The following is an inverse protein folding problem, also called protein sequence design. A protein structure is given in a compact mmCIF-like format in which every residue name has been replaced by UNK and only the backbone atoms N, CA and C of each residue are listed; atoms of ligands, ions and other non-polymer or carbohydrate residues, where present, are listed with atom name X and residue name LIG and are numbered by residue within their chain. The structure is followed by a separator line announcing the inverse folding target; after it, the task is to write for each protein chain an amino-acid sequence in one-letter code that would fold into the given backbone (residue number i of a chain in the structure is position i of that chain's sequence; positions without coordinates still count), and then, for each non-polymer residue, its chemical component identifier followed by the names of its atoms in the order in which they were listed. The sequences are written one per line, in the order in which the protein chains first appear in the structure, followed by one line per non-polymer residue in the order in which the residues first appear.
data_IF_321299804100
#
_entry.id   IF_321299804100
#
_cell.length_a   1.000
_cell.length_b   1.000
_cell.length_c   1.000
_cell.angle_alpha   90.00
_cell.angle_beta   90.00
_cell.angle_gamma   90.00
#
_symmetry.space_group_name_H-M   'P 1'
#
loop_
_entity.id
_entity.type
_entity.pdbx_description
1 polymer ?
#
# COMPACT_ATOMS: atom_id res chain seq x y z
N UNK A 1 -4.92 2.57 33.51
CA UNK A 1 -4.44 3.11 31.96
C UNK A 1 -3.68 2.38 31.46
N UNK A 2 -3.55 1.01 31.20
CA UNK A 2 -2.45 -0.18 30.92
C UNK A 2 -3.16 -0.98 29.70
N UNK A 3 -4.93 -1.25 29.65
CA UNK A 3 -5.03 -2.00 28.61
C UNK A 3 -5.31 -1.37 27.82
N UNK A 4 -4.77 -0.17 27.21
CA UNK A 4 -5.35 0.34 25.61
C UNK A 4 -4.25 0.05 25.24
N UNK A 5 -2.63 0.00 25.76
CA UNK A 5 -1.72 -0.38 24.89
C UNK A 5 -1.76 -1.47 24.20
N UNK A 6 -2.05 -2.84 25.14
CA UNK A 6 -2.27 -3.57 24.77
C UNK A 6 -2.85 -4.11 23.59
N UNK A 7 -3.99 -3.39 23.49
CA UNK A 7 -5.00 -3.49 22.20
C UNK A 7 -4.59 -3.02 20.70
N UNK A 8 -3.58 -2.00 20.73
CA UNK A 8 -2.86 -1.89 19.31
C UNK A 8 -1.79 -2.91 19.18
N UNK A 9 -1.24 -3.51 20.16
CA UNK A 9 -0.02 -4.34 20.19
C UNK A 9 -0.73 -5.80 19.66
N UNK A 10 -2.04 -5.96 20.17
CA UNK A 10 -2.52 -6.99 19.55
C UNK A 10 -3.28 -7.37 17.93
N UNK A 11 -3.59 -6.69 17.49
CA UNK A 11 -3.63 -6.17 15.91
C UNK A 11 -2.51 -6.81 15.20
N UNK A 12 -1.11 -6.31 15.62
CA UNK A 12 0.46 -7.02 15.38
C UNK A 12 0.75 -8.35 15.06
N UNK A 13 -0.45 -9.05 15.60
CA UNK A 13 0.28 -10.32 15.74
C UNK A 13 -1.05 -11.45 15.30
N UNK A 14 -1.70 -10.92 13.90
CA UNK A 14 -2.33 -11.33 13.16
C UNK A 14 -1.43 -12.36 12.14
N UNK A 15 -1.38 -13.43 12.05
CA UNK A 15 0.00 -13.82 11.07
C UNK A 15 -1.20 -14.43 10.04
N UNK A 16 -1.62 -13.00 8.68
CA UNK A 16 -1.79 -13.19 7.68
C UNK A 16 -0.71 -13.84 6.60
N UNK A 17 -0.74 -14.98 6.36
CA UNK A 17 0.03 -15.96 5.17
C UNK A 17 -0.12 -15.60 4.07
N UNK A 18 0.99 -14.37 3.46
CA UNK A 18 0.91 -13.90 2.58
C UNK A 18 1.86 -15.01 1.94
N UNK A 19 1.15 -15.53 0.93
CA UNK A 19 2.27 -16.29 0.03
C UNK A 19 3.42 -16.03 -0.37
N UNK A 20 4.95 -16.92 0.31
CA UNK A 20 6.05 -16.49 0.14
C UNK A 20 6.27 -16.61 -0.99
N UNK A 21 7.52 -16.26 -1.98
CA UNK A 21 8.00 -16.78 -3.34
C UNK A 21 8.84 -16.99 -2.79
N UNK A 22 9.07 -18.65 -2.64
CA UNK A 22 10.29 -19.32 -2.76
C UNK A 22 10.55 -19.94 -4.15
N UNK A 23 12.27 -19.42 -4.46
CA UNK A 23 12.47 -19.82 -5.96
C UNK A 23 12.97 -21.68 -5.82
N UNK A 24 12.25 -22.12 -5.61
CA UNK A 24 11.84 -23.45 -5.90
C UNK A 24 12.15 -23.79 -7.69
N UNK A 25 12.99 -24.87 -8.02
CA UNK A 25 12.64 -25.21 -9.29
C UNK A 25 11.85 -26.25 -9.32
N UNK A 26 10.89 -25.91 -10.27
CA UNK A 26 9.21 -26.66 -10.44
C UNK A 26 10.06 -27.67 -10.96
N UNK A 27 8.95 -29.38 -10.86
CA UNK A 27 9.51 -30.53 -11.50
C UNK A 27 8.64 -30.76 -12.31
N UNK A 28 7.58 -30.59 -12.85
CA UNK A 28 6.77 -30.29 -13.76
C UNK A 28 5.76 -29.25 -13.51
N UNK A 29 5.21 -29.11 -14.44
CA UNK A 29 3.87 -28.00 -14.86
C UNK A 29 2.06 -28.42 -15.19
N UNK A 30 2.05 -29.82 -15.38
CA UNK A 30 1.13 -30.62 -15.66
C UNK A 30 0.12 -30.23 -14.53
N UNK A 31 -1.32 -29.46 -14.47
CA UNK A 31 -2.02 -29.48 -13.47
C UNK A 31 -3.36 -30.40 -13.81
N UNK A 32 -3.42 -31.89 -13.41
CA UNK A 32 -4.55 -32.69 -13.81
C UNK A 32 -5.96 -32.02 -14.16
N UNK A 33 -6.54 -31.30 -13.15
CA UNK A 33 -8.02 -30.85 -13.14
C UNK A 33 -8.05 -29.41 -14.25
N UNK A 34 -6.88 -28.82 -14.68
CA UNK A 34 -6.99 -27.99 -15.52
C UNK A 34 -7.33 -28.33 -16.77
N UNK A 35 -8.15 -29.23 -17.74
CA UNK A 35 -8.87 -29.38 -18.77
C UNK A 35 -9.23 -28.82 -19.80
N UNK A 36 -9.70 -27.68 -19.50
CA UNK A 36 -10.64 -26.29 -20.51
C UNK A 36 -9.54 -25.59 -20.72
N UNK A 37 -9.68 -24.79 -22.05
CA UNK A 37 -8.60 -23.86 -22.40
C UNK A 37 -9.20 -22.84 -22.98
N UNK A 38 -8.58 -21.75 -22.93
CA UNK A 38 -9.24 -20.47 -23.59
C UNK A 38 -8.32 -19.58 -24.33
N UNK A 39 -7.83 -19.26 -24.89
CA UNK A 39 -7.28 -18.68 -25.97
C UNK A 39 -7.40 -17.01 -25.87
N UNK A 40 -6.29 -15.97 -25.78
CA UNK A 40 -6.94 -14.64 -26.30
C UNK A 40 -5.27 -14.23 -26.63
N UNK A 41 -5.13 -13.94 -27.47
CA UNK A 41 -4.00 -13.11 -28.29
C UNK A 41 -3.20 -14.53 -28.07
N UNK A 42 -1.88 -13.84 -27.93
CA UNK A 42 -0.89 -14.85 -27.11
C UNK A 42 -0.81 -15.84 -26.27
N UNK A 43 -2.24 -15.38 -25.40
CA UNK A 43 -2.05 -16.21 -24.21
C UNK A 43 -3.04 -17.17 -24.27
N UNK A 44 -2.08 -18.41 -23.60
CA UNK A 44 -3.27 -19.58 -23.59
C UNK A 44 -3.65 -19.93 -22.07
N UNK A 45 -4.88 -19.92 -21.38
CA UNK A 45 -5.37 -20.12 -20.36
C UNK A 45 -6.24 -21.53 -20.42
N UNK A 46 -5.27 -22.07 -19.35
CA UNK A 46 -6.25 -23.61 -18.56
C UNK A 46 -6.54 -23.25 -17.54
N UNK A 47 -7.75 -23.96 -17.46
CA UNK A 47 -8.39 -23.84 -16.01
C UNK A 47 -9.71 -25.03 -15.99
N UNK A 48 -9.62 -24.89 -14.54
CA UNK A 48 -10.90 -26.45 -14.01
C UNK A 48 -12.04 -26.15 -14.99
N UNK A 49 -13.01 -26.67 -15.07
CA UNK A 49 -14.21 -26.23 -15.65
C UNK A 49 -15.14 -25.73 -14.98
N UNK A 50 -14.86 -26.07 -13.79
CA UNK A 50 -16.17 -25.40 -12.83
C UNK A 50 -15.43 -24.02 -12.14
N UNK A 51 -14.12 -23.52 -12.75
CA UNK A 51 -13.76 -22.04 -12.91
C UNK A 51 -14.42 -21.28 -14.22
N UNK A 52 -15.06 -21.63 -15.00
CA UNK A 52 -15.28 -21.07 -16.60
C UNK A 52 -15.51 -19.38 -16.35
N UNK A 53 -16.33 -19.28 -15.39
CA UNK A 53 -17.14 -17.79 -15.94
C UNK A 53 -16.06 -16.72 -15.10
N UNK A 54 -15.35 -16.86 -14.08
CA UNK A 54 -13.62 -16.35 -13.58
C UNK A 54 -12.68 -16.72 -14.64
N UNK A 55 -12.57 -17.67 -15.06
CA UNK A 55 -11.75 -18.13 -16.19
C UNK A 55 -11.76 -17.17 -17.21
N UNK A 56 -12.88 -16.87 -17.64
CA UNK A 56 -13.02 -16.19 -19.06
C UNK A 56 -12.66 -14.74 -18.80
N UNK A 57 -12.95 -13.93 -17.41
CA UNK A 57 -12.50 -12.72 -16.59
C UNK A 57 -11.60 -12.21 -16.57
N UNK A 58 -10.90 -13.30 -16.27
CA UNK A 58 -9.23 -13.25 -15.77
C UNK A 58 -8.55 -13.07 -17.04
N UNK A 59 -9.00 -14.12 -18.11
CA UNK A 59 -8.44 -14.00 -19.62
C UNK A 59 -8.47 -12.82 -20.46
N UNK A 60 -9.49 -12.21 -20.50
CA UNK A 60 -9.90 -11.01 -20.85
C UNK A 60 -8.74 -9.80 -20.67
N UNK A 61 -8.21 -9.97 -19.38
CA UNK A 61 -8.10 -8.43 -18.56
C UNK A 61 -5.86 -9.34 -18.78
N UNK A 62 -5.99 -10.31 -18.96
CA UNK A 62 -4.54 -10.50 -18.92
C UNK A 62 -3.53 -9.73 -19.87
N UNK A 63 -4.04 -9.39 -21.40
CA UNK A 63 -3.51 -8.95 -22.18
C UNK A 63 -2.98 -6.91 -22.15
N UNK A 64 -4.23 -6.71 -20.83
CA UNK A 64 -3.99 -5.32 -20.92
C UNK A 64 -2.97 -4.82 -19.75
N UNK A 65 -2.82 -6.26 -18.69
CA UNK A 65 -1.62 -5.99 -17.48
C UNK A 65 -0.57 -6.42 -18.11
N UNK A 66 0.01 -7.29 -18.88
CA UNK A 66 1.02 -7.40 -19.80
C UNK A 66 1.18 -6.31 -20.41
N UNK A 67 0.56 -5.74 -21.05
CA UNK A 67 1.06 -4.41 -21.87
C UNK A 67 1.64 -3.43 -20.90
N UNK A 68 0.77 -3.27 -19.77
CA UNK A 68 0.51 -2.15 -18.89
C UNK A 68 2.11 -2.66 -18.09
N UNK A 69 3.10 -3.73 -18.06
CA UNK A 69 4.03 -3.88 -17.54
C UNK A 69 5.27 -4.33 -18.47
N UNK A 70 4.88 -4.20 -19.84
CA UNK A 70 6.15 -4.61 -20.94
C UNK A 70 5.81 -2.87 -21.43
N UNK A 71 5.07 -1.76 -21.86
CA UNK A 71 5.51 -0.60 -21.68
C UNK A 71 6.33 0.24 -20.37
N UNK A 72 6.59 -0.46 -19.38
CA UNK A 72 6.63 0.18 -18.32
C UNK A 72 8.47 -0.28 -18.05
N UNK A 73 8.51 -1.24 -18.59
CA UNK A 73 9.92 -2.46 -18.62
C UNK A 73 10.71 -2.68 -20.04
N UNK A 74 10.04 -2.35 -20.64
CA UNK A 74 11.07 -2.48 -22.26
C UNK A 74 9.91 -2.39 -23.13
N UNK A 75 9.84 -2.01 -24.42
CA UNK A 75 9.36 -1.89 -25.57
C UNK A 75 8.52 -2.39 -26.07
N UNK A 76 8.91 -3.95 -26.19
CA UNK A 76 8.86 -4.82 -27.33
C UNK A 76 9.59 -6.44 -26.34
N UNK A 77 8.62 -7.04 -25.36
CA UNK A 77 8.99 -8.52 -24.89
C UNK A 77 8.07 -9.04 -25.54
N UNK A 78 8.46 -10.51 -25.72
CA UNK A 78 7.61 -11.69 -26.32
C UNK A 78 6.50 -12.04 -25.05
N UNK A 79 5.28 -11.62 -26.02
CA UNK A 79 3.95 -12.09 -24.68
C UNK A 79 3.13 -12.87 -25.21
N UNK A 80 4.26 -13.77 -25.25
CA UNK A 80 3.53 -15.31 -25.26
C UNK A 80 3.09 -15.85 -23.58
N UNK A 81 2.16 -16.42 -23.69
CA UNK A 81 2.03 -16.45 -21.81
C UNK A 81 1.24 -17.95 -22.01
N UNK A 82 1.82 -19.08 -20.53
CA UNK A 82 0.95 -20.03 -20.65
C UNK A 82 0.51 -19.99 -19.78
N UNK A 83 -1.04 -20.11 -19.09
CA UNK A 83 -1.34 -19.65 -17.56
C UNK A 83 -2.18 -21.25 -17.99
N UNK A 84 -2.32 -21.44 -16.03
CA UNK A 84 -3.18 -22.56 -15.47
C UNK A 84 -3.60 -21.94 -14.88
N UNK A 85 -5.07 -21.93 -14.46
CA UNK A 85 -5.39 -21.41 -13.12
C UNK A 85 -6.98 -22.56 -12.29
N UNK A 86 -6.34 -22.68 -11.00
CA UNK A 86 -6.73 -23.59 -10.64
C UNK A 86 -7.53 -23.28 -9.23
N UNK A 87 -8.39 -24.32 -8.81
CA UNK A 87 -9.45 -23.62 -7.44
C UNK A 87 -8.60 -23.47 -6.35
N UNK A 88 -7.85 -24.47 -6.01
CA UNK A 88 -6.65 -24.02 -4.70
C UNK A 88 -5.52 -24.53 -5.03
N UNK A 89 -4.82 -23.18 -3.98
CA UNK A 89 -3.18 -23.30 -4.03
C UNK A 89 -2.54 -24.74 -3.89
N UNK A 90 -2.86 -25.48 -3.16
CA UNK A 90 -2.39 -27.01 -3.02
C UNK A 90 -2.36 -27.79 -3.97
N UNK A 91 -3.00 -27.59 -4.93
CA UNK A 91 -2.44 -27.99 -6.72
C UNK A 91 -1.46 -28.02 -7.52
N UNK A 92 -0.89 -25.79 -6.87
CA UNK A 92 -0.05 -25.63 -7.60
C UNK A 92 1.56 -26.94 -6.99
N UNK A 93 1.67 -27.23 -5.46
CA UNK A 93 2.59 -27.85 -4.67
C UNK A 93 2.31 -28.94 -5.60
N UNK A 94 1.33 -29.79 -5.98
CA UNK A 94 0.99 -30.87 -6.39
C UNK A 94 1.68 -30.95 -8.13
N UNK A 95 1.66 -29.69 -8.61
CA UNK A 95 2.05 -30.16 -10.07
C UNK A 95 3.40 -29.60 -10.43
N UNK A 96 3.95 -28.65 -9.67
CA UNK A 96 5.43 -27.82 -9.83
C UNK A 96 5.92 -28.25 -8.57
N UNK A 97 5.54 -28.85 -7.33
CA UNK A 97 6.41 -28.92 -6.43
C UNK A 97 7.11 -27.86 -5.72
N UNK A 98 6.10 -26.76 -5.44
CA UNK A 98 6.90 -25.34 -4.75
C UNK A 98 6.06 -25.71 -3.49
N UNK A 99 6.58 -25.26 -2.23
CA UNK A 99 5.58 -25.07 -1.24
C UNK A 99 4.07 -25.03 -1.28
N UNK A 100 3.49 -25.19 -0.46
CA UNK A 100 1.97 -25.38 -0.21
C UNK A 100 1.46 -24.50 -0.30
N UNK A 101 2.05 -23.17 0.53
CA UNK A 101 1.78 -21.95 0.66
C UNK A 101 1.44 -21.32 -0.36
N UNK A 102 2.24 -21.64 -1.95
CA UNK A 102 2.14 -20.65 -2.99
C UNK A 102 0.96 -20.64 -3.53
N UNK A 103 0.14 -19.35 -3.43
CA UNK A 103 -0.62 -19.17 -4.57
C UNK A 103 -0.83 -18.95 -6.13
N UNK A 104 0.66 -18.41 -6.44
CA UNK A 104 0.91 -18.45 -7.49
C UNK A 104 2.68 -18.90 -8.14
N UNK A 105 2.52 -19.29 -9.04
CA UNK A 105 4.23 -19.74 -9.33
C UNK A 105 4.49 -19.34 -10.96
N UNK A 106 5.76 -18.45 -11.33
CA UNK A 106 5.99 -18.51 -12.57
C UNK A 106 6.90 -19.44 -13.15
N UNK A 107 7.09 -19.63 -14.16
CA UNK A 107 8.34 -20.14 -15.18
C UNK A 107 8.47 -18.79 -16.44
N UNK A 108 9.63 -18.02 -15.62
CA UNK A 108 10.11 -16.94 -16.08
C UNK A 108 10.24 -17.50 -17.75
N UNK A 109 11.64 -18.52 -17.76
CA UNK A 109 12.37 -18.78 -19.61
C UNK A 109 11.26 -18.86 -20.34
N UNK A 110 10.16 -20.14 -19.91
CA UNK A 110 8.93 -20.47 -20.82
C UNK A 110 7.60 -19.18 -20.80
N UNK A 111 7.29 -18.55 -20.18
CA UNK A 111 6.51 -18.22 -20.05
C UNK A 111 5.32 -18.70 -19.15
N UNK A 112 5.18 -20.01 -18.47
CA UNK A 112 4.11 -20.60 -17.31
C UNK A 112 3.99 -20.40 -16.48
N UNK A 113 2.53 -19.73 -15.87
CA UNK A 113 2.24 -19.38 -14.48
C UNK A 113 1.36 -20.29 -13.98
N UNK A 114 1.31 -20.78 -13.34
CA UNK A 114 -0.06 -21.35 -12.16
C UNK A 114 -0.42 -20.34 -11.39
N UNK A 115 -1.68 -20.25 -11.13
CA UNK A 115 -2.67 -19.15 -10.25
C UNK A 115 -3.57 -20.25 -9.17
N UNK A 116 -3.75 -19.64 -8.01
CA UNK A 116 -5.15 -20.17 -7.72
C UNK A 116 -6.47 -19.38 -7.49
N UNK A 117 -7.49 -19.90 -7.23
CA UNK A 117 -8.59 -18.63 -6.96
C UNK A 117 -8.65 -18.97 -5.03
N UNK A 118 -8.12 -19.92 -4.60
CA UNK A 118 -8.00 -20.02 -2.57
C UNK A 118 -6.73 -20.11 -2.48
N UNK A 119 -6.46 -18.84 -1.77
CA UNK A 119 -5.18 -19.22 -0.54
C UNK A 119 -5.27 -20.55 0.09
N UNK A 120 -4.06 -20.70 0.69
CA UNK A 120 -3.61 -21.91 1.61
C UNK A 120 -4.67 -22.17 2.78
N UNK A 121 -4.64 -20.90 3.09
CA UNK A 121 -5.81 -20.85 4.41
C UNK A 121 -7.26 -21.13 4.01
N UNK A 122 -7.74 -21.32 2.10
CA UNK A 122 -9.12 -21.29 1.75
C UNK A 122 -9.69 -19.82 1.79
N UNK A 123 -8.98 -18.65 1.92
CA UNK A 123 -9.73 -17.51 1.39
C UNK A 123 -9.47 -17.07 -0.01
N UNK A 124 -9.82 -16.23 -0.46
CA UNK A 124 -9.49 -15.81 -2.33
C UNK A 124 -8.38 -15.31 -2.08
N UNK A 125 -8.07 -15.52 -3.06
CA UNK A 125 -6.87 -14.75 -3.83
C UNK A 125 -6.74 -13.50 -4.14
N UNK A 126 -6.22 -12.61 -4.23
CA UNK A 126 -6.04 -11.06 -5.25
C UNK A 126 -5.83 -11.20 -6.68
N UNK A 127 -6.70 -11.97 -7.58
CA UNK A 127 -5.93 -12.51 -8.67
C UNK A 127 -5.50 -11.24 -9.74
N UNK A 128 -5.82 -10.03 -9.31
CA UNK A 128 -4.90 -9.00 -10.25
C UNK A 128 -3.24 -8.87 -9.57
N UNK A 129 -3.53 -8.29 -8.64
CA UNK A 129 -2.47 -8.34 -8.09
C UNK A 129 -1.15 -9.74 -8.29
N UNK A 130 -1.65 -11.15 -7.70
CA UNK A 130 -1.08 -12.27 -7.83
C UNK A 130 -0.47 -12.13 -8.88
N UNK A 131 -1.44 -11.97 -10.18
CA UNK A 131 -1.08 -12.45 -11.89
C UNK A 131 -0.25 -11.73 -12.12
N UNK A 132 -0.32 -10.03 -11.86
CA UNK A 132 0.79 -8.98 -12.26
C UNK A 132 2.33 -9.42 -11.63
N UNK A 133 2.35 -9.84 -10.28
CA UNK A 133 3.58 -10.35 -9.45
C UNK A 133 4.44 -11.58 -10.55
N UNK A 134 3.23 -12.38 -10.79
CA UNK A 134 4.66 -13.75 -11.48
C UNK A 134 4.42 -13.14 -13.19
N UNK A 135 3.42 -12.44 -13.81
CA UNK A 135 3.99 -11.94 -15.34
C UNK A 135 4.87 -11.10 -14.78
N UNK A 136 5.61 -10.10 -14.04
CA UNK A 136 6.24 -9.65 -13.72
C UNK A 136 7.95 -10.12 -13.59
N UNK A 137 7.88 -11.27 -13.04
CA UNK A 137 8.54 -12.12 -13.06
C UNK A 137 9.29 -12.48 -14.52
N UNK A 138 8.12 -13.06 -15.69
CA UNK A 138 8.59 -13.26 -16.78
C UNK A 138 8.65 -12.46 -17.39
N UNK A 139 8.36 -11.21 -17.66
CA UNK A 139 8.79 -9.65 -18.29
C UNK A 139 10.06 -9.62 -17.88
N UNK A 140 10.58 -10.04 -16.46
CA UNK A 140 11.72 -9.29 -15.66
C UNK A 140 12.88 -10.49 -17.09
N UNK A 141 12.35 -11.33 -16.92
CA UNK A 141 13.27 -12.37 -17.18
C UNK A 141 13.67 -11.65 -18.64
N UNK A 142 12.42 -11.77 -19.61
CA UNK A 142 12.74 -11.47 -20.77
C UNK A 142 13.65 -9.66 -21.19
N UNK A 143 13.03 -9.14 -20.27
CA UNK A 143 13.70 -7.83 -19.92
C UNK A 143 15.68 -7.84 -20.20
N UNK A 144 15.91 -9.08 -19.51
CA UNK A 144 17.00 -8.83 -18.90
C UNK A 144 17.92 -9.90 -20.01
N UNK A 145 17.49 -10.51 -20.74
CA UNK A 145 17.83 -12.05 -21.54
C UNK A 145 18.38 -13.08 -20.73
N UNK A 146 17.27 -13.43 -19.40
CA UNK A 146 17.53 -14.02 -18.48
C UNK A 146 18.64 -14.19 -17.48
N UNK A 147 19.51 -12.95 -17.52
CA UNK A 147 20.61 -13.23 -16.62
C UNK A 147 20.96 -13.14 -15.35
N UNK A 148 21.05 -14.10 -14.29
CA UNK A 148 20.95 -14.09 -12.80
C UNK A 148 21.20 -12.51 -11.89
N UNK A 149 19.74 -12.33 -11.49
CA UNK A 149 19.90 -11.42 -10.48
C UNK A 149 19.55 -11.29 -8.98
N UNK A 150 20.07 -10.19 -8.35
CA UNK A 150 19.86 -10.87 -6.76
C UNK A 150 18.53 -10.79 -6.21
N UNK A 151 18.21 -11.65 -5.27
CA UNK A 151 16.58 -12.14 -4.80
C UNK A 151 16.04 -11.00 -4.73
N UNK A 152 16.69 -9.92 -4.13
CA UNK A 152 15.80 -8.85 -3.64
C UNK A 152 15.20 -7.91 -4.93
N UNK A 153 16.11 -7.85 -5.94
CA UNK A 153 15.71 -7.18 -6.68
C UNK A 153 14.62 -8.10 -7.84
N UNK A 154 14.94 -9.29 -7.70
CA UNK A 154 13.72 -10.14 -8.50
C UNK A 154 12.79 -10.20 -7.92
N UNK A 155 12.19 -10.16 -6.68
CA UNK A 155 11.27 -9.89 -6.03
C UNK A 155 10.66 -8.84 -5.35
N UNK A 156 11.14 -7.63 -5.68
CA UNK A 156 11.28 -6.15 -5.14
C UNK A 156 10.53 -5.74 -6.88
N UNK A 157 11.13 -5.93 -7.58
CA UNK A 157 10.61 -5.77 -9.34
C UNK A 157 9.16 -6.28 -9.23
N UNK A 158 8.87 -7.74 -9.03
CA UNK A 158 7.58 -8.21 -9.11
C UNK A 158 6.70 -7.65 -8.21
N UNK A 159 6.81 -7.54 -6.63
CA UNK A 159 5.85 -6.62 -5.77
C UNK A 159 5.74 -5.35 -6.64
N UNK A 160 6.70 -4.24 -6.61
CA UNK A 160 6.79 -2.88 -7.55
C UNK A 160 5.58 -3.01 -8.60
N UNK A 161 5.15 -3.79 -9.56
CA UNK A 161 4.70 -3.71 -10.69
C UNK A 161 3.34 -4.69 -10.32
N UNK A 162 3.45 -5.53 -9.24
CA UNK A 162 1.92 -5.94 -8.86
C UNK A 162 0.74 -5.18 -8.26
N UNK A 163 1.11 -4.03 -7.54
CA UNK A 163 0.37 -3.69 -7.17
C UNK A 163 0.35 -1.65 -6.60
N UNK A 164 -0.38 -1.18 -7.06
CA UNK A 164 0.18 0.23 -6.87
C UNK A 164 0.11 1.02 -5.51
N UNK A 165 -0.68 0.34 -4.62
CA UNK A 165 -0.56 0.36 -3.04
C UNK A 165 -0.59 -0.34 -2.02
N UNK A 166 -0.02 -1.45 -1.63
CA UNK A 166 -0.09 -2.10 -0.61
C UNK A 166 0.35 -1.30 0.55
N UNK A 167 -0.73 -1.00 1.55
CA UNK A 167 -1.25 -1.05 3.03
C UNK A 167 -0.31 -1.87 3.89
N UNK A 168 -0.13 -2.96 3.63
CA UNK A 168 0.14 -4.14 4.62
C UNK A 168 1.85 -3.62 4.18
N UNK A 169 2.17 -3.92 3.26
CA UNK A 169 3.96 -3.73 2.82
C UNK A 169 4.28 -2.09 3.46
N UNK A 170 3.99 -1.07 3.44
CA UNK A 170 3.89 0.51 3.98
C UNK A 170 3.98 0.27 5.39
N UNK A 171 2.74 -0.77 6.23
CA UNK A 171 3.07 -0.36 7.60
C UNK A 171 4.55 -1.65 7.96
N UNK A 172 4.23 -2.66 7.19
CA UNK A 172 5.35 -3.49 7.61
C UNK A 172 6.82 -2.83 7.68
N UNK A 173 7.31 -2.23 6.57
CA UNK A 173 8.47 -1.24 6.26
C UNK A 173 8.40 -0.11 7.01
N UNK A 174 7.10 0.31 7.73
CA UNK A 174 7.04 1.50 8.45
C UNK A 174 7.56 0.97 9.83
N UNK A 175 6.84 -0.05 10.23
CA UNK A 175 7.51 -1.11 11.73
C UNK A 175 9.09 -0.99 11.91
N UNK A 176 9.49 -1.59 10.25
CA UNK A 176 10.57 -1.81 10.89
C UNK A 176 11.40 -0.65 11.01
N UNK A 177 11.30 0.40 10.52
CA UNK A 177 12.12 1.75 10.51
C UNK A 177 12.67 1.94 11.84
N UNK A 178 11.04 1.66 12.73
CA UNK A 178 11.29 2.15 14.15
C UNK A 178 11.46 1.19 14.73
N UNK A 179 11.43 0.16 14.58
CA UNK A 179 11.23 -1.11 14.97
C UNK A 179 12.81 -1.92 15.14
N UNK A 180 12.98 -3.34 14.72
CA UNK A 180 13.83 -4.03 14.39
C UNK A 180 14.68 -3.62 13.49
N UNK A 181 14.93 -2.77 12.67
CA UNK A 181 15.53 -2.05 11.79
C UNK A 181 15.30 -2.73 10.08
N UNK A 182 15.47 -1.89 9.20
CA UNK A 182 15.61 -2.20 7.55
C UNK A 182 16.81 -2.98 7.53
N UNK A 183 17.16 -4.32 6.61
CA UNK A 183 18.50 -4.57 6.74
C UNK A 183 19.36 -3.37 5.54
N UNK A 184 20.38 -3.75 5.54
CA UNK A 184 21.45 -3.65 4.36
C UNK A 184 21.17 -4.09 3.00
N UNK A 185 21.00 -3.71 1.63
CA UNK A 185 21.25 -4.98 0.44
C UNK A 185 21.72 -5.82 0.77
N UNK A 186 22.77 -5.85 1.36
CA UNK A 186 23.96 -7.19 1.40
C UNK A 186 23.23 -8.65 2.58
N UNK A 187 22.53 -7.88 3.02
CA UNK A 187 21.73 -8.62 4.41
C UNK A 187 20.49 -8.78 4.06
N UNK A 188 19.72 -8.29 2.83
CA UNK A 188 18.58 -8.67 2.05
C UNK A 188 18.48 -10.24 1.45
N UNK A 189 19.33 -10.76 0.66
CA UNK A 189 19.16 -12.06 -0.07
C UNK A 189 19.61 -13.04 1.49
N UNK A 190 20.04 -13.05 2.08
CA UNK A 190 20.33 -13.64 3.38
C UNK A 190 18.77 -13.59 4.21
N UNK A 191 18.60 -12.41 4.64
CA UNK A 191 16.67 -12.18 5.24
C UNK A 191 15.75 -13.38 4.48
N UNK A 192 15.42 -13.37 2.74
CA UNK A 192 14.77 -14.18 2.09
C UNK A 192 15.11 -16.07 3.00
N UNK A 193 16.00 -15.84 3.81
CA UNK A 193 15.86 -17.07 4.13
C UNK A 193 15.55 -17.02 5.80
N UNK A 194 15.29 -15.90 6.57
CA UNK A 194 15.75 -15.91 7.74
C UNK A 194 13.80 -16.31 8.23
N UNK A 195 13.73 -16.01 9.31
CA UNK A 195 12.22 -16.42 10.17
C UNK A 195 11.11 -15.78 8.98
N UNK A 196 9.86 -15.58 9.53
CA UNK A 196 9.09 -15.09 8.44
C UNK A 196 8.80 -13.31 8.39
N UNK A 197 8.91 -13.10 9.97
CA UNK A 197 9.07 -11.53 9.97
C UNK A 197 10.71 -10.69 9.33
N UNK A 198 11.57 -11.43 9.17
CA UNK A 198 12.62 -11.06 8.59
C UNK A 198 12.13 -11.33 6.50
N UNK A 199 11.61 -12.21 6.44
CA UNK A 199 10.83 -12.26 5.08
C UNK A 199 10.24 -11.16 4.68
N UNK A 200 9.21 -11.25 5.47
CA UNK A 200 8.23 -10.25 5.17
C UNK A 200 8.72 -8.54 5.08
N UNK A 201 9.65 -8.69 6.37
CA UNK A 201 10.49 -6.90 5.80
C UNK A 201 11.36 -7.47 4.59
N UNK A 202 12.21 -7.78 4.37
CA UNK A 202 13.20 -8.28 2.74
C UNK A 202 11.95 -7.84 1.79
N UNK A 203 10.99 -8.28 1.58
CA UNK A 203 9.99 -7.88 0.40
C UNK A 203 9.34 -6.82 0.63
N UNK A 204 9.19 -5.83 2.07
CA UNK A 204 8.62 -4.45 1.76
C UNK A 204 10.03 -3.92 1.42
N UNK A 205 10.96 -3.98 2.48
CA UNK A 205 12.12 -3.50 1.48
C UNK A 205 12.66 -3.14 0.27
N UNK A 206 12.56 -4.67 -0.04
CA UNK A 206 12.85 -4.78 -1.48
C UNK A 206 12.20 -4.22 -2.72
N UNK A 207 10.70 -4.17 -2.34
CA UNK A 207 9.55 -3.39 -2.83
C UNK A 207 9.91 -1.69 -2.99
N UNK A 208 10.29 -1.27 -1.99
CA UNK A 208 10.69 -0.17 -1.69
C UNK A 208 11.56 0.68 -2.24
N UNK A 209 12.79 -0.37 -2.13
CA UNK A 209 13.87 -0.16 -2.66
C UNK A 209 13.58 -0.02 -4.74
N UNK A 210 13.41 -0.94 -4.79
CA UNK A 210 12.72 -1.13 -6.48
C UNK A 210 11.52 0.28 -6.63
N UNK A 211 10.89 1.21 -5.72
CA UNK A 211 10.27 2.09 -6.06
C UNK A 211 10.70 2.92 -5.86
N UNK A 212 11.94 3.32 -5.44
CA UNK A 212 12.79 4.38 -5.03
C UNK A 212 13.73 4.10 -6.47
N UNK A 213 13.96 3.24 -7.08
CA UNK A 213 14.40 3.17 -8.03
C UNK A 213 13.62 3.10 -9.36
N UNK A 214 12.92 3.19 -9.23
CA UNK A 214 11.64 3.08 -10.46
C UNK A 214 10.78 4.40 -10.62
N UNK A 215 10.88 5.31 -9.74
CA UNK A 215 10.29 6.78 -9.47
C UNK A 215 11.52 7.58 -9.49
N UNK A 216 12.74 7.25 -9.75
CA UNK A 216 14.07 8.50 -9.42
C UNK A 216 13.94 9.39 -10.67
N UNK A 217 12.75 9.21 -11.78
CA UNK A 217 12.72 9.26 -13.01
C UNK A 217 11.32 9.58 -12.90
N UNK A 218 10.83 10.52 -13.85
CA UNK A 218 9.61 10.59 -13.95
C UNK A 218 9.03 9.85 -14.81
N UNK A 219 9.74 9.47 -16.00
CA UNK A 219 9.52 8.28 -17.08
C UNK A 219 9.73 6.70 -16.77
N UNK A 220 10.85 6.33 -15.93
CA UNK A 220 11.52 5.33 -15.18
C UNK A 220 12.55 5.02 -16.25
N UNK A 221 13.08 5.68 -17.04
CA UNK A 221 14.24 5.55 -18.24
C UNK A 221 15.39 5.06 -16.99
N UNK A 222 16.07 4.99 -16.14
CA UNK A 222 16.95 4.92 -15.43
C UNK A 222 16.76 3.25 -15.23
N UNK A 223 15.26 2.47 -14.63
CA UNK A 223 14.89 1.78 -14.73
C UNK A 223 15.13 0.46 -15.65
N UNK A 224 14.79 0.91 -16.58
CA UNK A 224 15.13 0.58 -18.01
C UNK A 224 16.19 0.51 -18.77
N UNK A 225 16.87 1.17 -18.79
CA UNK A 225 18.05 1.35 -18.71
C UNK A 225 18.56 0.54 -18.26
N UNK A 226 18.72 0.02 -16.66
CA UNK A 226 19.51 -0.95 -16.04
C UNK A 226 19.03 -2.24 -16.91
N UNK A 227 17.97 -3.13 -16.69
CA UNK A 227 17.47 -3.87 -17.53
C UNK A 227 18.04 -3.80 -19.07
N UNK A 228 18.12 -2.68 -19.68
CA UNK A 228 19.46 -3.19 -21.22
C UNK A 228 20.78 -3.25 -20.97
N UNK A 229 21.47 -2.64 -19.68
CA UNK A 229 22.43 -3.14 -19.51
C UNK A 229 22.86 -4.32 -19.02
N UNK A 230 21.27 -4.81 -18.19
CA UNK A 230 22.06 -6.36 -17.88
C UNK A 230 21.30 -7.08 -18.88
N UNK A 231 20.74 -7.13 -19.94
CA UNK A 231 20.61 -7.94 -21.17
C UNK A 231 21.93 -7.78 -22.19
N UNK A 232 22.83 -6.97 -22.19
CA UNK A 232 24.03 -6.91 -22.70
C UNK A 232 24.57 -7.36 -21.83
N UNK A 233 24.61 -8.14 -20.67
CA UNK A 233 25.42 -9.18 -19.69
C UNK A 233 26.70 -8.24 -19.30
N UNK A 234 26.21 -6.95 -18.89
CA UNK A 234 27.31 -6.33 -17.42
C UNK A 234 26.67 -6.90 -16.52
N UNK A 235 27.67 -6.90 -15.48
CA UNK A 235 27.04 -7.36 -14.14
C UNK A 235 26.32 -6.62 -13.63
N UNK A 236 25.59 -7.10 -12.36
CA UNK A 236 24.69 -6.23 -11.48
C UNK A 236 25.00 -5.01 -11.10
N UNK A 237 26.15 -4.47 -10.28
CA UNK A 237 26.93 -3.59 -10.08
C UNK A 237 27.01 -2.46 -11.06
N UNK A 238 27.63 -3.54 -12.49
CA UNK A 238 27.99 -2.20 -13.89
C UNK A 238 26.70 -2.04 -14.44
N UNK A 239 25.60 -2.39 -14.17
CA UNK A 239 24.59 -2.05 -14.89
C UNK A 239 23.80 -1.13 -13.71
N UNK A 240 24.24 -1.12 -12.89
CA UNK A 240 23.39 -0.06 -11.62
C UNK A 240 24.55 1.20 -11.92
N UNK A 241 25.33 1.06 -11.93
CA UNK A 241 26.25 2.21 -12.36
C UNK A 241 26.02 2.79 -13.95
N UNK A 242 26.13 1.84 -14.73
CA UNK A 242 25.49 2.74 -16.01
C UNK A 242 23.91 2.95 -16.34
N UNK A 243 23.27 2.74 -15.30
CA UNK A 243 21.81 3.34 -15.65
C UNK A 243 21.76 4.51 -14.43
N UNK A 244 22.61 4.53 -13.55
CA UNK A 244 22.28 5.25 -12.51
C UNK A 244 23.13 6.99 -12.43
N UNK A 245 24.63 6.75 -12.73
CA UNK A 245 25.76 6.83 -12.50
C UNK A 245 26.30 7.05 -11.26
N UNK A 246 25.52 5.99 -10.35
CA UNK A 246 26.05 6.26 -9.33
C UNK A 246 25.89 4.43 -8.60
N UNK A 247 26.66 4.40 -7.62
CA UNK A 247 26.90 3.04 -7.12
C UNK A 247 25.26 2.50 -6.67
N UNK A 248 25.57 0.77 -6.07
CA UNK A 248 24.53 0.26 -5.35
C UNK A 248 24.28 0.77 -4.00
N UNK A 249 25.65 1.35 -3.55
CA UNK A 249 25.76 1.31 -2.33
C UNK A 249 25.03 2.90 -1.84
N UNK A 250 25.61 3.72 -3.00
CA UNK A 250 25.28 5.25 -3.01
C UNK A 250 23.96 5.37 -2.77
N UNK A 251 23.35 4.57 -4.07
CA UNK A 251 21.22 4.47 -4.02
C UNK A 251 21.04 3.88 -3.12
N UNK A 252 21.46 2.78 -2.29
CA UNK A 252 20.88 2.55 -0.61
C UNK A 252 21.77 3.55 -0.04
N UNK A 253 22.50 4.42 0.39
CA UNK A 253 22.42 5.36 0.91
C UNK A 253 21.56 6.38 0.98
N UNK A 254 21.24 7.01 -0.09
CA UNK A 254 20.31 7.87 -0.40
C UNK A 254 18.60 7.29 -0.10
N UNK A 255 18.56 6.27 -0.76
CA UNK A 255 17.35 5.88 0.47
C UNK A 255 17.03 5.37 1.36
N UNK A 256 18.15 5.10 2.39
CA UNK A 256 17.73 5.10 3.66
C UNK A 256 17.57 6.11 4.09
N UNK A 257 18.61 7.46 3.68
CA UNK A 257 18.25 8.56 4.11
C UNK A 257 17.06 8.51 4.05
N UNK A 258 15.99 9.07 3.24
CA UNK A 258 14.48 9.08 2.70
C UNK A 258 13.50 8.40 3.92
N UNK A 259 13.85 7.40 4.55
CA UNK A 259 12.82 6.31 4.87
C UNK A 259 12.75 7.23 6.17
N UNK A 260 13.11 7.33 7.04
CA UNK A 260 12.37 8.06 8.63
C UNK A 260 11.90 9.35 8.41
N UNK A 261 12.27 10.04 7.31
CA UNK A 261 11.34 11.21 7.07
C UNK A 261 10.11 10.97 6.20
N UNK A 262 9.82 9.98 4.96
CA UNK A 262 8.69 9.61 4.44
C UNK A 262 7.47 8.92 5.20
N UNK A 263 7.96 8.31 6.71
CA UNK A 263 7.52 7.46 7.44
C UNK A 263 7.34 8.03 8.71
N UNK A 264 7.56 9.41 8.69
CA UNK A 264 7.11 10.15 10.05
C UNK A 264 5.68 10.35 10.86
N UNK A 265 4.75 9.82 9.95
CA UNK A 265 3.45 9.72 10.22
C UNK A 265 2.97 8.70 11.31
N UNK A 266 3.57 7.80 10.65
CA UNK A 266 3.76 6.60 11.49
C UNK A 266 3.74 6.37 13.07
N UNK A 267 4.89 6.76 13.82
CA UNK A 267 4.62 7.09 15.03
C UNK A 267 3.92 8.14 15.78
N UNK A 268 3.00 9.04 14.88
CA UNK A 268 2.32 10.12 15.54
C UNK A 268 0.80 9.75 15.70
N UNK A 269 0.71 7.98 14.00
CA UNK A 269 -0.50 7.72 14.52
C UNK A 269 -0.70 6.28 15.86
N UNK A 270 0.52 5.76 15.35
CA UNK A 270 1.04 5.01 16.36
C UNK A 270 0.47 5.29 18.07
N UNK A 271 0.90 6.72 17.74
CA UNK A 271 0.80 7.35 19.69
C UNK A 271 -1.09 7.71 19.91
N UNK A 272 -1.34 7.79 19.19
CA UNK A 272 -2.91 8.40 19.24
C UNK A 272 -2.81 9.70 19.11
N UNK A 273 -1.91 10.43 19.09
CA UNK A 273 -1.93 12.15 19.17
C UNK A 273 -2.37 12.63 17.61
N UNK A 274 -2.57 11.92 16.45
CA UNK A 274 -2.78 12.82 15.68
C UNK A 274 -4.33 13.51 15.75
N UNK A 275 -5.62 12.30 16.26
CA UNK A 275 -6.91 13.06 16.56
C UNK A 275 -6.38 14.26 16.85
N UNK A 276 -5.90 14.41 18.13
CA UNK A 276 -5.58 15.19 18.59
C UNK A 276 -5.51 16.76 18.03
N UNK A 277 -4.12 16.71 17.48
CA UNK A 277 -3.74 17.51 16.38
C UNK A 277 -4.05 18.05 15.12
N UNK A 278 -5.51 17.12 14.71
CA UNK A 278 -6.54 17.57 13.48
C UNK A 278 -8.08 18.39 14.55
N UNK A 279 -8.54 17.74 15.62
CA UNK A 279 -9.35 17.98 16.80
C UNK A 279 -9.42 19.39 17.18
N UNK A 280 -7.94 19.50 18.00
CA UNK A 280 -7.77 20.66 18.97
C UNK A 280 -7.88 22.15 18.46
N UNK A 281 -7.08 22.50 17.09
CA UNK A 281 -7.41 23.72 16.35
C UNK A 281 -8.33 23.98 16.19
N UNK A 282 -9.47 22.61 15.63
CA UNK A 282 -10.87 22.90 14.94
C UNK A 282 -11.56 23.52 17.16
N UNK A 283 -11.62 22.84 17.40
CA UNK A 283 -12.19 22.88 19.00
C UNK A 283 -12.29 24.51 19.64
N UNK A 284 -10.29 24.88 19.47
CA UNK A 284 -9.68 25.98 19.88
C UNK A 284 -10.53 26.91 19.22
N UNK A 285 -10.77 27.15 17.67
CA UNK A 285 -11.36 28.13 17.41
C UNK A 285 -12.71 28.31 16.92
N UNK A 286 -13.42 26.98 17.06
CA UNK A 286 -15.16 26.82 17.60
C UNK A 286 -15.42 27.85 19.50
N UNK A 287 -14.49 27.35 20.26
CA UNK A 287 -14.31 28.13 21.47
C UNK A 287 -14.20 29.42 21.17
N UNK A 288 -12.79 29.47 20.74
CA UNK A 288 -12.64 31.21 20.58
C UNK A 288 -14.06 32.28 19.69
N UNK A 289 -14.19 31.29 18.78
CA UNK A 289 -15.49 31.99 17.63
C UNK A 289 -16.71 32.02 19.01
N UNK A 290 -17.26 31.01 19.75
CA UNK A 290 -18.20 30.60 20.67
C UNK A 290 -17.80 32.21 21.69
N UNK A 291 -16.59 31.83 22.43
CA UNK A 291 -16.51 32.92 23.55
C UNK A 291 -16.41 34.54 23.00
N UNK A 292 -16.41 35.05 21.89
CA UNK A 292 -16.57 35.91 21.13
C UNK A 292 -17.86 36.63 20.76
N UNK A 293 -18.38 35.31 20.41
CA UNK A 293 -20.32 35.84 20.45
C UNK A 293 -20.93 36.13 21.28
N UNK A 294 -20.54 35.06 22.62
CA UNK A 294 -20.87 35.39 24.47
C UNK A 294 -20.07 36.83 24.55
N UNK A 295 -19.35 37.46 24.49
CA UNK A 295 -19.07 38.62 24.74
C UNK A 295 -19.52 39.62 24.19
N UNK A 296 -20.31 39.29 22.73
CA UNK A 296 -20.81 40.67 21.99
C UNK A 296 -21.93 40.46 22.97
N UNK A 297 -22.41 39.42 23.20
CA UNK A 297 -24.02 39.60 23.36
C UNK A 297 -23.99 39.77 24.96
N UNK A 298 -23.15 39.68 25.76
CA UNK A 298 -23.52 40.53 27.21
C UNK A 298 -23.52 41.83 26.68
N UNK A 299 -22.36 42.30 26.38
CA UNK A 299 -22.48 43.75 25.55
C UNK A 299 -23.17 44.64 25.52
N UNK A 300 -24.00 43.26 24.32
CA UNK A 300 -25.46 44.15 24.00
C UNK A 300 -26.54 44.19 25.36
N UNK A 301 -26.75 43.00 26.31
CA UNK A 301 -27.29 43.02 27.54
C UNK A 301 -27.16 44.07 28.00
N UNK A 302 -25.69 44.54 28.66
CA UNK A 302 -25.38 45.48 29.03
C UNK A 302 -25.71 46.99 28.97
N UNK A 303 -25.75 47.04 27.74
CA UNK A 303 -26.21 48.49 26.98
C UNK A 303 -27.51 48.61 27.08
N UNK A 304 -28.23 47.74 26.76
CA UNK A 304 -29.72 47.38 26.94
C UNK A 304 -30.19 47.85 28.48
N UNK A 305 -29.28 47.14 29.35
CA UNK A 305 -29.91 46.81 30.25
C UNK A 305 -29.77 48.70 31.37
N UNK A 306 -28.54 49.65 30.62
CA UNK A 306 -28.29 51.28 31.02
C UNK A 306 -29.47 51.85 30.64
N UNK A 307 -29.58 51.27 29.58
CA UNK A 307 -30.53 52.03 28.05
C UNK A 307 -32.25 52.09 29.25
N UNK A 308 -31.98 51.08 30.05
CA UNK A 308 -33.69 50.50 30.44
C UNK A 308 -33.63 51.21 31.88
N UNK A 309 -32.71 51.44 32.40
CA UNK A 309 -32.57 51.52 34.22
C UNK A 309 -32.31 53.44 33.75
N UNK A 310 -31.79 53.67 32.49
CA UNK A 310 -31.58 55.59 32.59
C UNK A 310 -32.93 55.96 31.96
N UNK A 311 -34.25 55.30 31.08
CA UNK A 311 -35.15 55.23 31.14
C UNK A 311 -36.50 55.92 32.24
N UNK A 312 -36.36 54.46 33.39
CA UNK A 312 -36.79 54.56 34.23
C UNK A 312 -36.41 55.58 35.16
N UNK A 313 -35.03 56.20 35.31
CA UNK A 313 -34.30 57.12 36.18
C UNK A 313 -34.98 58.40 35.37
N UNK A 314 -35.84 58.27 33.88
CA UNK A 314 -36.07 59.70 33.48
C UNK A 314 -37.64 59.73 33.42
N UNK A 315 -37.96 58.23 33.75
CA UNK A 315 -39.57 58.49 33.83
C UNK A 315 -40.35 58.69 35.74
N UNK A 316 -39.20 58.44 36.73
CA UNK A 316 -39.57 58.02 37.82
C UNK A 316 -40.01 59.39 38.33
N UNK A 317 -39.11 60.74 38.23
CA UNK A 317 -39.45 61.96 38.62
C UNK A 317 -41.09 62.40 38.14
N UNK A 318 -41.59 61.86 36.79
CA UNK A 318 -42.88 62.62 36.55
C UNK A 318 -44.26 61.27 36.93
N UNK A 319 -43.85 60.13 37.49
CA UNK A 319 -44.58 58.99 37.79
C UNK A 319 -44.93 59.83 39.15
N UNK A 320 -44.34 60.10 40.07
CA UNK A 320 -44.01 60.55 41.60
C UNK A 320 -44.74 61.94 41.59
N UNK A 321 -44.55 62.63 40.50
CA UNK A 321 -45.44 64.22 40.69
C UNK A 321 -46.99 63.35 40.59
N UNK A 322 -47.15 62.52 39.72
CA UNK A 322 -48.92 62.68 39.66
C UNK A 322 -49.69 63.07 40.50
N UNK A 323 -50.90 63.42 40.26
CA UNK A 323 -51.73 63.98 41.45
C UNK A 323 -52.93 63.18 41.75
N UNK A 324 -52.56 62.64 43.18
CA UNK A 324 -53.85 61.86 43.84
C UNK A 324 -55.07 61.80 43.26
N UNK A 325 -55.54 60.79 42.73
CA UNK A 325 -57.35 60.79 42.63
C UNK A 325 -58.32 61.27 43.50
N UNK A 326 -58.96 62.92 43.74
CA UNK A 326 -59.59 63.67 44.37
C UNK A 326 -60.59 62.13 45.36
N UNK A 327 -60.78 62.18 46.39
CA UNK A 327 -61.63 61.40 46.94
C UNK A 327 -63.11 62.05 46.70
N UNK A 328 -64.08 61.29 46.02
CA UNK A 328 -65.18 61.63 46.10
C UNK A 328 -65.95 61.68 47.56
N UNK A 329 -66.74 63.05 47.73
CA UNK A 329 -67.48 63.44 48.77
C UNK A 329 -68.57 62.18 49.09
N UNK A 330 -69.10 61.84 50.16
CA UNK A 330 -70.15 61.42 50.30
C UNK A 330 -70.82 62.49 51.35
N UNK A 331 -72.05 63.17 50.69
CA UNK A 331 -73.14 63.74 51.55
C UNK A 331 -72.82 65.16 53.16
#
# INVERSE_FOLDING_TARGET
MHWFVLAVVMALLIPFGQAHAEAGRPVGWQVSSATSEVVVGRVVLHYDPNLRDEALELAAMIPEWWSEIERSMAGDLDDRLDVTYVNHSGRIAEATGMPRWAAGVAHPPTGEIVIARHAPDGSLSDLDNLMRHEMAHVALYRATEGVPLPRWFHEGVAESYADRVDLLRVQTLAAAIFGVGVPPIDELEASFRGDPQEVTVAYAAARDLVNHLRYRDADGRDLRQLFTELSLGYSFDAAVLRAYGVTLGELEGEWRTGLRGRFSWFPMVGSGELPFFLIMPLVAYAWIRHRRRLRDAWARLDREDREFQARIARALPALVAAPQPVACRCA
#
